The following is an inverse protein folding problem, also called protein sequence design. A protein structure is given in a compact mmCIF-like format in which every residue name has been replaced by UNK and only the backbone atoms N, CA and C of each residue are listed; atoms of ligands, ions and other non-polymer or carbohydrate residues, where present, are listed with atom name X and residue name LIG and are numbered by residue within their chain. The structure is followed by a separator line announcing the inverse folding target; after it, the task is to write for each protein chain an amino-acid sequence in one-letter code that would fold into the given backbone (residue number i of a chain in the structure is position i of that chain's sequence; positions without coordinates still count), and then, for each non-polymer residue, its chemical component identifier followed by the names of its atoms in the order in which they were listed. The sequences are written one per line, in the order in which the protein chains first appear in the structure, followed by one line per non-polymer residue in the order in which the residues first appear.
data_IF_315662845792
#
_entry.id   IF_315662845792
#
_cell.length_a   1.000
_cell.length_b   1.000
_cell.length_c   1.000
_cell.angle_alpha   90.00
_cell.angle_beta   90.00
_cell.angle_gamma   90.00
#
_symmetry.space_group_name_H-M   'P 1'
#
loop_
_entity.id
_entity.type
_entity.pdbx_description
1 polymer ?
#
# COMPACT_ATOMS: atom_id res chain seq x y z
N UNK A 1 8.90 -9.86 32.14
CA UNK A 1 9.35 -9.09 32.37
C UNK A 1 9.68 -7.54 32.17
N UNK A 2 9.43 -7.69 30.94
CA UNK A 2 9.35 -6.59 29.97
C UNK A 2 8.80 -5.07 30.66
N UNK A 3 7.77 -4.99 31.49
CA UNK A 3 6.89 -4.52 31.71
C UNK A 3 7.60 -2.90 32.62
N UNK A 4 8.48 -3.31 33.27
CA UNK A 4 9.16 -2.48 34.43
C UNK A 4 10.60 -1.54 33.75
N UNK A 5 11.11 -1.79 32.86
CA UNK A 5 11.80 -1.22 31.90
C UNK A 5 11.56 -0.28 31.17
N UNK A 6 10.17 -0.49 30.33
CA UNK A 6 9.41 0.71 30.06
C UNK A 6 9.24 1.91 30.74
N UNK A 7 8.61 1.50 31.90
CA UNK A 7 8.25 2.51 32.73
C UNK A 7 9.06 3.43 33.38
N UNK A 8 10.20 2.67 33.81
CA UNK A 8 11.71 3.78 33.89
C UNK A 8 12.00 4.74 32.52
N UNK A 9 12.53 4.03 31.29
CA UNK A 9 12.30 4.90 30.18
C UNK A 9 11.69 6.23 30.22
N UNK A 10 10.40 5.81 30.17
CA UNK A 10 9.62 7.07 30.51
C UNK A 10 9.30 7.78 31.37
N UNK A 11 9.69 7.68 32.29
CA UNK A 11 10.17 8.77 33.61
C UNK A 11 10.86 9.21 33.76
N UNK A 12 12.46 8.62 32.90
CA UNK A 12 12.85 9.51 33.21
C UNK A 12 13.42 10.81 31.60
N UNK A 13 12.34 10.45 30.72
CA UNK A 13 12.53 10.88 29.72
C UNK A 13 11.50 12.24 29.68
N UNK A 14 10.31 12.21 31.09
CA UNK A 14 9.58 13.44 31.14
C UNK A 14 10.37 14.45 31.89
N UNK A 15 10.98 13.73 33.40
CA UNK A 15 11.73 14.64 33.73
C UNK A 15 12.83 15.99 33.46
N UNK A 16 13.58 14.95 32.25
CA UNK A 16 14.57 15.50 31.46
C UNK A 16 14.10 16.45 30.18
N UNK A 17 12.81 16.73 30.14
CA UNK A 17 12.06 17.54 29.33
C UNK A 17 11.74 18.70 29.74
N UNK A 18 11.41 18.21 31.25
CA UNK A 18 10.72 19.49 31.82
C UNK A 18 12.47 19.88 32.81
N UNK A 19 12.83 19.98 32.82
CA UNK A 19 14.23 20.73 33.27
C UNK A 19 15.00 21.22 31.45
N UNK A 20 14.49 20.31 30.23
CA UNK A 20 15.15 21.29 29.38
C UNK A 20 14.38 21.89 28.80
N UNK A 21 13.33 22.75 28.86
CA UNK A 21 11.96 23.49 28.90
C UNK A 21 12.83 24.68 29.19
N UNK A 22 12.90 24.98 30.56
CA UNK A 22 13.79 26.28 31.23
C UNK A 22 14.86 26.40 30.54
N UNK A 23 15.97 25.77 30.30
CA UNK A 23 16.73 25.89 29.44
C UNK A 23 17.10 26.32 28.45
N UNK A 24 15.85 25.65 27.24
CA UNK A 24 15.68 26.33 25.94
C UNK A 24 14.70 27.60 25.96
N UNK A 25 14.08 27.43 27.00
CA UNK A 25 13.44 29.22 27.18
C UNK A 25 14.94 30.28 27.42
N UNK A 26 15.73 29.95 28.24
CA UNK A 26 16.74 30.45 28.39
C UNK A 26 17.79 31.02 26.83
N UNK A 27 17.93 29.89 26.47
CA UNK A 27 19.09 29.55 25.18
C UNK A 27 18.26 30.16 24.42
N UNK A 28 17.16 30.25 23.76
CA UNK A 28 15.86 30.77 23.00
C UNK A 28 16.11 32.30 22.84
N UNK A 29 16.17 32.89 24.12
CA UNK A 29 16.07 34.15 24.70
C UNK A 29 17.49 34.57 24.26
N UNK A 30 18.35 33.80 24.26
CA UNK A 30 19.76 34.48 24.02
C UNK A 30 20.17 34.38 22.49
N UNK A 31 19.67 33.47 21.77
CA UNK A 31 19.75 33.36 20.61
C UNK A 31 18.38 33.22 19.87
N UNK A 32 18.11 34.33 18.82
CA UNK A 32 16.51 34.11 18.14
C UNK A 32 16.91 32.91 17.18
N UNK A 33 17.76 32.58 16.51
CA UNK A 33 17.93 31.39 15.10
C UNK A 33 17.58 30.41 15.66
N UNK A 34 17.47 30.20 16.86
CA UNK A 34 17.12 28.68 17.66
C UNK A 34 15.72 28.49 17.63
N UNK A 35 15.28 29.09 17.97
CA UNK A 35 13.73 29.25 17.77
C UNK A 35 13.01 29.22 16.36
N UNK A 36 13.71 29.78 15.18
CA UNK A 36 13.31 29.76 13.88
C UNK A 36 13.62 28.35 13.70
N UNK A 37 15.04 27.60 13.82
CA UNK A 37 15.40 26.51 13.43
C UNK A 37 14.04 25.44 14.13
N UNK A 38 13.95 25.35 15.10
CA UNK A 38 13.23 24.74 16.37
C UNK A 38 11.56 24.83 15.29
N UNK A 39 11.27 25.84 15.13
CA UNK A 39 10.10 25.80 14.49
C UNK A 39 10.17 25.08 13.03
N UNK A 40 11.53 25.24 12.02
CA UNK A 40 11.70 24.27 10.74
C UNK A 40 11.72 22.94 11.25
N UNK A 41 12.37 22.52 12.33
CA UNK A 41 12.33 21.13 12.79
C UNK A 41 10.68 20.42 13.16
N UNK A 42 9.81 21.01 14.05
CA UNK A 42 9.15 20.85 14.42
C UNK A 42 7.87 20.62 12.76
N UNK A 43 7.78 21.71 12.16
CA UNK A 43 7.35 21.64 10.77
C UNK A 43 7.53 20.28 9.90
N UNK A 44 8.72 20.38 9.57
CA UNK A 44 9.11 19.12 8.59
C UNK A 44 9.13 17.82 9.55
N UNK A 45 9.12 17.44 11.30
CA UNK A 45 9.06 16.42 11.89
C UNK A 45 7.27 16.09 11.34
N UNK A 46 6.52 17.01 11.69
CA UNK A 46 5.51 17.12 11.58
C UNK A 46 4.55 16.84 10.53
N UNK A 47 5.05 17.29 9.36
CA UNK A 47 4.67 17.10 7.90
C UNK A 47 5.19 15.97 7.54
N UNK A 48 6.33 15.22 7.82
CA UNK A 48 6.64 14.06 7.58
C UNK A 48 5.50 12.98 8.11
N UNK A 49 5.14 13.26 9.56
CA UNK A 49 4.44 12.29 10.60
C UNK A 49 2.93 12.67 9.75
N UNK A 50 2.82 13.42 9.26
CA UNK A 50 1.11 13.52 8.71
C UNK A 50 0.98 12.85 7.34
N UNK A 51 2.14 13.25 6.27
CA UNK A 51 2.18 12.50 5.11
C UNK A 51 2.61 11.35 5.28
N UNK A 52 2.99 10.79 6.50
CA UNK A 52 2.82 8.99 6.50
C UNK A 52 1.71 8.38 6.90
N UNK A 53 1.25 9.32 8.18
CA UNK A 53 -0.10 8.91 8.71
C UNK A 53 -1.31 8.90 6.86
N UNK A 54 -0.94 9.76 6.59
CA UNK A 54 -1.98 9.55 5.17
C UNK A 54 -1.82 8.50 3.70
N UNK A 55 -0.66 8.32 3.92
CA UNK A 55 0.00 7.38 3.04
C UNK A 55 0.66 6.00 3.77
N UNK A 56 0.36 5.20 4.27
CA UNK A 56 0.65 4.62 5.11
C UNK A 56 2.07 3.39 4.24
N UNK A 57 2.79 3.02 4.77
CA UNK A 57 4.06 2.58 3.44
C UNK A 57 3.37 0.78 3.85
N UNK A 58 2.55 0.72 2.24
CA UNK A 58 2.28 -0.84 1.91
C UNK A 58 3.32 -1.58 1.54
N UNK A 59 3.74 -2.52 1.91
CA UNK A 59 4.62 -3.96 1.38
C UNK A 59 4.64 -3.72 -0.27
N UNK A 60 3.88 -3.55 -0.92
CA UNK A 60 3.03 -3.90 -2.02
C UNK A 60 3.13 -2.72 -2.85
N UNK A 61 3.19 -2.24 -4.40
CA UNK A 61 2.83 -1.56 -5.01
C UNK A 61 1.73 -1.12 -5.82
N UNK A 62 0.76 -1.52 -4.93
CA UNK A 62 -0.54 -2.22 -5.42
C UNK A 62 -1.15 -1.09 -5.21
N UNK A 63 -2.10 -0.19 -5.65
CA UNK A 63 -3.00 0.86 -5.72
C UNK A 63 -4.14 -0.45 -5.76
N UNK A 64 -5.18 0.12 -4.49
CA UNK A 64 -6.32 -0.34 -4.40
C UNK A 64 -7.74 0.24 -5.58
N UNK A 65 -8.11 -0.67 -6.46
CA UNK A 65 -8.85 -0.59 -7.47
C UNK A 65 -10.30 -0.90 -6.80
N UNK A 66 -11.25 0.07 -6.84
CA UNK A 66 -12.64 -0.23 -6.34
C UNK A 66 -13.32 -0.97 -7.71
N UNK A 67 -13.91 -2.02 -7.42
CA UNK A 67 -15.29 -2.60 -7.99
C UNK A 67 -16.07 -1.84 -8.94
N UNK A 68 -16.39 -1.78 -10.07
CA UNK A 68 -17.74 -1.22 -10.63
C UNK A 68 -18.96 -1.53 -9.70
N UNK A 69 -19.61 -0.57 -9.27
CA UNK A 69 -21.51 -1.13 -8.74
C UNK A 69 -21.83 -1.83 -9.91
N UNK A 70 -22.71 -2.88 -8.92
CA UNK A 70 -23.48 -4.21 -9.63
C UNK A 70 -22.26 -4.84 -10.30
N UNK A 71 -20.99 -5.07 -10.56
CA UNK A 71 -20.23 -5.32 -11.84
C UNK A 71 -19.88 -6.77 -11.68
N UNK A 72 -20.36 -7.26 -10.13
CA UNK A 72 -20.42 -8.39 -9.92
C UNK A 72 -21.13 -9.61 -10.77
N UNK A 73 -20.47 -10.74 -11.06
CA UNK A 73 -21.45 -11.15 -11.90
C UNK A 73 -22.76 -12.03 -12.21
N UNK A 74 -23.40 -12.20 -10.80
CA UNK A 74 -23.97 -12.40 -10.39
C UNK A 74 -25.29 -10.75 -10.03
N UNK A 75 -25.17 -10.40 -9.93
CA UNK A 75 -25.64 -9.00 -10.18
C UNK A 75 -26.10 -8.35 -11.75
N UNK A 76 -24.83 -8.96 -12.35
CA UNK A 76 -25.52 -7.62 -13.69
C UNK A 76 -25.76 -8.65 -14.98
N UNK A 77 -26.05 -9.83 -14.63
CA UNK A 77 -26.46 -11.05 -15.60
C UNK A 77 -25.38 -11.19 -16.93
N UNK A 78 -23.93 -10.81 -16.24
CA UNK A 78 -23.06 -10.43 -17.46
C UNK A 78 -22.78 -12.13 -17.62
N UNK A 79 -22.85 -12.64 -19.17
CA UNK A 79 -22.30 -14.04 -19.36
C UNK A 79 -21.15 -14.37 -19.26
N UNK A 80 -20.38 -13.00 -18.90
CA UNK A 80 -18.72 -13.71 -19.24
C UNK A 80 -18.26 -14.02 -17.48
N UNK A 81 -18.76 -14.22 -16.58
CA UNK A 81 -18.57 -14.26 -15.44
C UNK A 81 -17.67 -13.81 -14.94
N UNK A 82 -17.17 -12.54 -15.22
CA UNK A 82 -16.26 -11.49 -14.84
C UNK A 82 -16.65 -10.31 -14.10
N UNK A 83 -15.93 -9.94 -12.91
CA UNK A 83 -16.16 -8.69 -12.60
C UNK A 83 -15.93 -7.89 -13.26
N UNK A 84 -16.32 -6.41 -13.08
CA UNK A 84 -15.95 -5.01 -13.47
C UNK A 84 -14.86 -4.27 -12.64
N UNK A 85 -14.01 -3.64 -12.99
CA UNK A 85 -13.45 -2.66 -12.20
C UNK A 85 -13.10 -1.33 -12.66
N UNK A 86 -12.93 0.25 -12.06
CA UNK A 86 -12.70 1.28 -13.20
C UNK A 86 -11.20 1.29 -12.92
N UNK A 87 -10.49 0.84 -14.10
CA UNK A 87 -9.23 1.44 -14.19
C UNK A 87 -8.44 2.85 -13.40
N UNK A 88 -7.19 2.27 -13.01
CA UNK A 88 -6.85 3.52 -12.15
C UNK A 88 -7.61 4.20 -10.39
N UNK A 89 -8.91 3.16 -10.54
CA UNK A 89 -9.09 3.55 -9.34
C UNK A 89 -10.43 4.98 -9.73
N UNK A 90 -9.99 5.58 -11.25
CA UNK A 90 -11.05 6.67 -11.13
C UNK A 90 -12.59 6.20 -11.63
N UNK A 91 -13.78 6.53 -10.99
CA UNK A 91 -14.98 6.56 -11.03
C UNK A 91 -15.61 6.89 -12.58
N UNK A 92 -14.88 7.86 -12.92
CA UNK A 92 -15.20 8.34 -14.10
C UNK A 92 -15.30 7.57 -15.39
N UNK A 93 -14.17 6.88 -15.55
CA UNK A 93 -13.70 6.04 -16.24
C UNK A 93 -14.73 4.69 -16.36
N UNK A 94 -14.41 4.26 -17.72
CA UNK A 94 -15.12 2.89 -18.47
C UNK A 94 -14.95 2.05 -17.64
N UNK A 95 -15.76 0.75 -16.68
CA UNK A 95 -15.59 -0.25 -16.53
C UNK A 95 -14.47 -0.92 -17.29
N UNK A 96 -13.89 -1.31 -16.94
CA UNK A 96 -13.54 -2.56 -17.52
C UNK A 96 -13.26 -3.67 -17.16
N UNK A 97 -13.77 -5.48 -18.03
CA UNK A 97 -13.37 -6.49 -17.18
C UNK A 97 -12.30 -7.17 -16.54
N UNK A 98 -12.41 -7.38 -15.68
CA UNK A 98 -11.34 -8.63 -14.79
C UNK A 98 -10.55 -8.63 -15.51
N UNK A 99 -9.32 -9.63 -15.42
CA UNK A 99 -8.50 -10.71 -15.82
C UNK A 99 -8.95 -12.01 -15.13
N UNK A 100 -9.49 -12.65 -16.40
CA UNK A 100 -9.79 -14.34 -16.33
C UNK A 100 -8.87 -15.01 -14.42
N UNK A 101 -10.05 -15.61 -14.04
CA UNK A 101 -9.36 -16.24 -12.98
C UNK A 101 -8.51 -17.26 -13.01
N UNK A 102 -8.63 -17.60 -14.52
CA UNK A 102 -7.92 -19.06 -14.68
C UNK A 102 -6.53 -18.38 -15.44
N UNK A 103 -5.19 -18.28 -15.00
CA UNK A 103 -3.72 -18.18 -15.56
C UNK A 103 -3.66 -19.07 -16.07
N UNK A 104 -3.59 -19.06 -17.61
CA UNK A 104 -3.27 -20.16 -18.14
C UNK A 104 -1.90 -19.90 -18.80
N UNK A 105 -0.93 -20.38 -18.18
CA UNK A 105 0.34 -20.37 -19.11
C UNK A 105 0.88 -21.20 -19.64
N UNK A 106 0.89 -20.98 -21.41
CA UNK A 106 1.36 -21.99 -22.07
C UNK A 106 2.88 -21.77 -22.05
N UNK A 107 3.47 -22.92 -21.70
CA UNK A 107 4.97 -23.52 -21.81
C UNK A 107 5.21 -23.73 -23.22
N UNK A 108 5.90 -23.11 -23.96
CA UNK A 108 6.57 -23.63 -25.15
C UNK A 108 7.56 -24.62 -24.92
N UNK A 109 8.25 -25.33 -25.88
CA UNK A 109 9.18 -26.48 -25.99
C UNK A 109 9.20 -27.54 -24.80
N UNK A 110 7.65 -28.05 -24.09
CA UNK A 110 8.46 -28.73 -23.59
C UNK A 110 8.09 -29.95 -24.22
N UNK A 111 9.92 -31.13 -23.95
CA UNK A 111 9.63 -32.77 -24.39
C UNK A 111 8.83 -33.58 -24.29
N UNK A 112 7.27 -33.04 -24.33
CA UNK A 112 6.75 -34.62 -23.50
C UNK A 112 7.30 -35.33 -24.72
N UNK A 113 6.71 -36.96 -24.52
CA UNK A 113 6.48 -37.86 -25.54
C UNK A 113 4.94 -37.56 -26.82
N UNK A 114 4.99 -38.01 -27.64
CA UNK A 114 3.90 -37.67 -28.99
C UNK A 114 2.95 -38.00 -28.27
N UNK A 115 2.30 -39.25 -27.75
CA UNK A 115 0.91 -39.58 -27.64
C UNK A 115 0.47 -38.31 -26.16
N UNK A 116 1.05 -37.99 -25.21
CA UNK A 116 0.69 -37.30 -24.67
C UNK A 116 0.92 -35.79 -25.17
N UNK A 117 1.66 -34.88 -25.99
CA UNK A 117 1.39 -33.80 -26.60
C UNK A 117 -0.10 -33.56 -27.20
N UNK A 118 -0.10 -35.02 -27.81
CA UNK A 118 -1.43 -34.61 -28.94
C UNK A 118 -2.97 -34.67 -27.93
N UNK A 119 -2.53 -35.39 -26.90
CA UNK A 119 -4.04 -35.58 -25.97
C UNK A 119 -3.91 -34.52 -25.38
N UNK A 120 -3.02 -33.51 -25.02
CA UNK A 120 -3.31 -32.31 -23.88
C UNK A 120 -3.03 -31.13 -24.70
N UNK A 121 -2.35 -30.94 -25.70
CA UNK A 121 -2.04 -29.59 -26.43
C UNK A 121 -3.71 -29.31 -26.89
N UNK A 122 -3.85 -28.20 -26.78
CA UNK A 122 -4.93 -27.35 -27.37
C UNK A 122 -4.64 -26.37 -28.17
N UNK A 123 -3.11 -25.98 -28.77
CA UNK A 123 -2.93 -25.07 -29.95
C UNK A 123 -2.34 -25.99 -31.29
N UNK A 124 -3.63 -25.28 -31.88
CA UNK A 124 -3.00 -26.23 -33.56
C UNK A 124 -4.56 -26.96 -33.85
N UNK A 125 -5.53 -26.99 -32.87
CA UNK A 125 -6.71 -27.98 -32.96
C UNK A 125 -7.98 -27.23 -33.25
N UNK A 126 -8.68 -27.15 -34.41
CA UNK A 126 -9.88 -26.43 -35.16
C UNK A 126 -10.91 -26.59 -33.57
N UNK A 127 -11.50 -25.34 -33.28
CA UNK A 127 -12.36 -24.97 -31.99
C UNK A 127 -11.88 -24.31 -31.09
N UNK A 128 -10.24 -23.76 -30.96
CA UNK A 128 -10.13 -23.05 -29.86
C UNK A 128 -9.18 -21.81 -30.17
#
# INVERSE_FOLDING_TARGET
MASLIARRAFSTTVRRLTTGEEALKSESKKNPEILILGGIMVCALGGAGYYFGRSPTKSTSENTVPIADKSMPWESGSTHGKYQYHPGGDASAAPKDAPSAVNVVVVPNVTLPKELHDRYNKWGKDGY
#
